data_IF_405833766535
#
_entry.id   IF_405833766535
#
_cell.length_a   1.000
_cell.length_b   1.000
_cell.length_c   1.000
_cell.angle_alpha   90.00
_cell.angle_beta   90.00
_cell.angle_gamma   90.00
#
_symmetry.space_group_name_H-M   'P 1'
#
loop_
_entity.id
_entity.type
_entity.pdbx_description
1 polymer ?
#
# COMPACT_ATOMS: atom_id res chain seq x y z
N UNK A 1 -22.08 -20.68 -8.63
CA UNK A 1 -21.67 -18.98 -8.31
C UNK A 1 -21.70 -18.78 -7.34
N UNK A 2 -21.35 -17.46 -6.62
CA UNK A 2 -20.96 -16.42 -5.68
C UNK A 2 -21.99 -15.34 -6.30
N UNK A 3 -22.54 -14.97 -4.73
CA UNK A 3 -23.26 -13.90 -4.82
C UNK A 3 -22.87 -12.83 -3.89
N UNK A 4 -22.20 -11.88 -4.43
CA UNK A 4 -21.90 -10.64 -3.84
C UNK A 4 -22.57 -9.54 -3.11
N UNK A 5 -23.38 -9.16 -2.28
CA UNK A 5 -24.30 -8.19 -1.87
C UNK A 5 -23.90 -7.03 -1.11
N UNK A 6 -23.78 -5.91 -1.65
CA UNK A 6 -23.53 -4.54 -1.32
C UNK A 6 -24.49 -3.87 -0.27
N UNK A 7 -23.89 -3.61 0.77
CA UNK A 7 -24.80 -2.82 1.96
C UNK A 7 -24.60 -1.65 1.98
N UNK A 8 -25.62 -0.30 1.92
CA UNK A 8 -24.99 0.97 1.90
C UNK A 8 -26.07 1.65 3.24
N UNK A 9 -25.20 2.91 3.56
CA UNK A 9 -25.90 3.51 4.46
C UNK A 9 -26.79 4.48 3.65
N UNK A 10 -27.31 5.34 4.85
CA UNK A 10 -28.41 6.73 4.36
C UNK A 10 -28.13 7.18 3.63
N UNK A 11 -26.59 7.62 3.17
CA UNK A 11 -25.72 8.85 1.90
C UNK A 11 -25.61 8.24 0.89
N UNK A 12 -25.65 6.49 0.57
CA UNK A 12 -25.73 6.53 -0.37
C UNK A 12 -23.87 5.15 -0.25
N UNK A 13 -22.82 5.67 0.67
CA UNK A 13 -21.48 5.10 0.33
C UNK A 13 -21.58 3.58 1.20
N UNK A 14 -20.94 2.76 1.07
CA UNK A 14 -21.28 1.39 1.09
C UNK A 14 -20.55 0.77 2.66
N UNK A 15 -21.63 0.20 3.48
CA UNK A 15 -21.62 -0.09 4.92
C UNK A 15 -20.91 -1.16 5.52
N UNK A 16 -20.85 -1.76 4.79
CA UNK A 16 -20.69 -3.61 4.58
C UNK A 16 -21.08 -4.48 3.39
N UNK A 17 -20.67 -5.63 3.15
CA UNK A 17 -20.64 -6.37 2.10
C UNK A 17 -20.26 -8.44 2.48
N UNK A 18 -21.21 -8.90 2.16
CA UNK A 18 -21.88 -10.60 2.02
C UNK A 18 -21.54 -10.86 0.90
N UNK A 19 -20.80 -12.48 1.16
CA UNK A 19 -21.23 -13.22 0.04
C UNK A 19 -21.81 -14.35 0.75
N UNK A 20 -22.50 -14.99 -0.14
CA UNK A 20 -22.71 -16.08 -0.80
C UNK A 20 -22.65 -16.93 -1.41
N UNK A 21 -21.83 -18.18 -0.95
CA UNK A 21 -21.20 -19.41 -2.20
C UNK A 21 -21.80 -20.59 -1.61
N UNK A 22 -22.55 -20.74 -2.75
CA UNK A 22 -23.33 -22.25 -2.81
C UNK A 22 -23.91 -22.49 -1.37
N UNK A 23 -24.78 -21.44 -0.72
CA UNK A 23 -25.39 -21.40 0.29
C UNK A 23 -25.09 -21.20 1.90
N UNK A 24 -23.39 -20.93 1.54
CA UNK A 24 -23.09 -20.50 2.83
C UNK A 24 -22.86 -19.21 2.70
N UNK A 25 -23.07 -18.27 3.95
CA UNK A 25 -22.99 -17.19 4.19
C UNK A 25 -21.44 -16.62 4.64
N UNK A 26 -21.30 -15.50 3.95
CA UNK A 26 -19.90 -15.36 4.90
C UNK A 26 -19.83 -13.36 4.52
N UNK A 27 -19.09 -12.64 5.76
CA UNK A 27 -19.12 -11.65 5.85
C UNK A 27 -17.51 -11.35 4.87
N UNK A 28 -17.73 -10.27 4.25
CA UNK A 28 -16.32 -9.82 3.20
C UNK A 28 -15.78 -8.82 3.98
N UNK A 29 -16.94 -7.65 4.22
CA UNK A 29 -16.86 -6.85 5.06
C UNK A 29 -17.67 -6.46 5.88
N UNK A 30 -17.39 -6.25 7.01
CA UNK A 30 -18.30 -6.33 8.41
C UNK A 30 -19.05 -4.59 8.50
N UNK A 31 -17.89 -3.58 8.23
CA UNK A 31 -17.91 -2.38 8.55
C UNK A 31 -17.26 -1.37 7.96
N UNK A 32 -17.74 -0.33 7.02
CA UNK A 32 -16.82 1.01 6.39
C UNK A 32 -17.44 2.29 7.27
N UNK A 33 -16.52 3.16 7.85
CA UNK A 33 -16.60 4.38 8.58
C UNK A 33 -16.46 5.35 7.67
N UNK A 34 -17.03 6.56 7.44
CA UNK A 34 -16.59 7.56 6.74
C UNK A 34 -16.74 8.97 7.59
N UNK A 35 -15.79 9.66 7.23
CA UNK A 35 -15.68 11.08 8.06
C UNK A 35 -16.78 12.10 7.12
N UNK A 36 -17.11 13.40 7.51
CA UNK A 36 -18.18 14.20 6.77
C UNK A 36 -17.43 14.31 5.56
N UNK A 37 -16.32 14.58 5.09
CA UNK A 37 -15.77 14.84 3.90
C UNK A 37 -15.93 13.65 2.58
N UNK A 38 -16.37 12.33 3.65
CA UNK A 38 -16.59 11.09 2.52
C UNK A 38 -15.37 10.40 2.51
N UNK A 39 -14.29 10.63 3.52
CA UNK A 39 -13.44 9.96 3.22
C UNK A 39 -13.17 8.51 4.44
N UNK A 40 -12.99 7.27 3.72
CA UNK A 40 -13.34 6.04 4.53
C UNK A 40 -11.95 6.55 5.84
N UNK A 41 -12.33 6.26 6.92
CA UNK A 41 -12.60 6.20 8.34
C UNK A 41 -11.85 5.57 8.90
N UNK A 42 -12.27 3.92 8.78
CA UNK A 42 -12.74 2.75 9.75
C UNK A 42 -12.63 1.84 8.35
N UNK A 43 -12.18 0.47 8.55
CA UNK A 43 -12.85 -0.79 7.81
C UNK A 43 -12.76 -1.85 8.51
N UNK A 44 -13.84 -2.76 9.06
CA UNK A 44 -13.70 -3.92 9.62
C UNK A 44 -13.73 -4.79 8.67
N UNK A 45 -13.08 -5.66 8.70
CA UNK A 45 -13.27 -6.77 7.53
C UNK A 45 -13.77 -8.40 8.16
N UNK A 46 -14.91 -9.02 7.32
CA UNK A 46 -15.07 -10.24 8.28
C UNK A 46 -14.27 -11.27 8.98
N UNK A 47 -13.05 -11.52 8.98
CA UNK A 47 -11.84 -11.83 9.48
C UNK A 47 -11.82 -11.76 10.68
N UNK A 48 -12.32 -9.79 10.83
CA UNK A 48 -12.18 -9.74 12.21
C UNK A 48 -10.76 -9.01 12.49
N UNK A 49 -9.96 -8.19 11.30
CA UNK A 49 -8.75 -7.61 11.15
C UNK A 49 -9.99 -5.74 10.85
N UNK A 50 -9.15 -4.74 11.70
CA UNK A 50 -9.52 -3.39 11.74
C UNK A 50 -8.50 -2.69 11.09
N UNK A 51 -8.88 -1.69 10.22
CA UNK A 51 -8.32 -0.42 9.58
C UNK A 51 -8.85 0.68 9.84
N UNK A 52 -8.02 1.58 10.51
CA UNK A 52 -8.12 3.11 10.88
C UNK A 52 -7.06 4.09 9.86
N UNK A 53 -7.77 5.02 9.04
CA UNK A 53 -7.36 6.27 8.70
C UNK A 53 -7.39 7.41 9.03
N UNK A 54 -6.38 8.46 9.42
CA UNK A 54 -6.51 9.55 9.81
C UNK A 54 -5.66 10.84 8.26
N UNK A 55 -6.47 11.63 8.50
CA UNK A 55 -6.03 12.05 7.42
C UNK A 55 -6.04 14.53 7.59
N UNK A 56 -4.67 14.47 7.38
CA UNK A 56 -4.72 15.89 7.98
C UNK A 56 -5.63 16.89 7.32
N UNK A 57 -5.86 17.59 8.30
CA UNK A 57 -7.15 19.19 8.16
C UNK A 57 -7.10 19.67 6.88
N UNK A 58 -5.56 20.46 6.40
CA UNK A 58 -5.61 21.31 5.51
C UNK A 58 -5.17 20.75 4.26
N UNK A 59 -5.10 19.78 3.65
CA UNK A 59 -4.59 19.09 2.48
C UNK A 59 -5.71 17.48 2.36
N UNK A 60 -6.21 16.96 3.11
CA UNK A 60 -7.29 15.77 3.28
C UNK A 60 -5.95 14.10 3.00
N UNK A 61 -4.91 14.07 3.08
CA UNK A 61 -3.81 13.21 2.98
C UNK A 61 -3.98 12.24 4.08
N UNK A 62 -3.35 11.27 3.31
CA UNK A 62 -3.54 10.08 4.35
C UNK A 62 -2.18 10.37 5.12
N UNK A 63 -1.81 10.61 6.49
CA UNK A 63 -1.43 10.90 7.33
C UNK A 63 -1.09 9.69 8.10
N UNK A 64 -1.83 8.90 8.69
CA UNK A 64 -1.64 8.14 9.04
C UNK A 64 -2.63 6.49 8.82
N UNK A 65 -1.80 5.08 8.70
CA UNK A 65 -3.00 4.29 8.47
C UNK A 65 -2.62 3.15 9.74
N UNK A 66 -3.54 2.41 10.19
CA UNK A 66 -3.50 1.66 11.29
C UNK A 66 -4.06 0.21 11.29
N UNK A 67 -3.73 -0.97 11.56
CA UNK A 67 -4.30 -2.09 11.22
C UNK A 67 -3.58 -2.83 12.45
N UNK A 68 -4.78 -3.56 13.11
CA UNK A 68 -5.36 -4.27 14.28
C UNK A 68 -5.79 -5.88 13.86
N UNK A 69 -5.82 -7.13 14.51
CA UNK A 69 -6.04 -7.70 14.54
C UNK A 69 -6.04 -8.19 16.22
N UNK A 70 -7.45 -8.92 16.73
CA UNK A 70 -7.64 -8.98 17.67
C UNK A 70 -7.36 -8.31 18.68
N UNK A 71 -7.52 -6.52 18.39
CA UNK A 71 -6.71 -5.88 19.20
C UNK A 71 -6.02 -5.62 19.30
N UNK A 72 -4.56 -6.05 18.76
CA UNK A 72 -3.39 -6.07 18.80
C UNK A 72 -2.79 -5.24 17.36
N UNK A 73 -2.30 -4.59 17.61
CA UNK A 73 -1.47 -3.71 15.92
C UNK A 73 -0.49 -4.53 15.38
N UNK A 74 -1.02 -4.76 13.98
CA UNK A 74 -0.08 -5.24 13.11
C UNK A 74 0.82 -4.27 12.48
N UNK A 75 0.12 -3.28 12.15
CA UNK A 75 1.04 -2.01 11.17
C UNK A 75 0.33 -0.60 11.50
N UNK A 76 0.87 0.16 11.83
CA UNK A 76 0.92 1.34 11.87
C UNK A 76 2.16 2.46 10.61
N UNK A 77 1.13 3.18 9.57
CA UNK A 77 2.06 3.58 8.52
C UNK A 77 2.00 5.25 8.58
N UNK A 78 2.93 5.42 8.77
CA UNK A 78 2.89 7.34 8.76
C UNK A 78 3.55 7.49 7.79
N UNK A 79 2.53 8.81 6.91
CA UNK A 79 2.86 9.08 5.56
C UNK A 79 3.95 10.38 5.73
N UNK A 80 4.83 10.88 4.88
CA UNK A 80 5.11 11.97 4.80
C UNK A 80 5.23 12.47 3.13
N UNK A 81 4.97 13.78 3.24
CA UNK A 81 4.56 14.36 1.82
C UNK A 81 5.62 15.61 1.65
N UNK A 82 5.83 15.81 0.43
CA UNK A 82 6.15 17.27 -0.22
C UNK A 82 5.17 18.17 -0.47
N UNK A 83 5.40 19.44 -0.98
CA UNK A 83 4.38 20.69 -0.95
C UNK A 83 3.59 20.29 -2.57
N UNK A 84 3.69 19.59 -3.25
CA UNK A 84 3.28 18.70 -4.56
C UNK A 84 1.85 17.72 -4.59
N UNK A 85 1.95 16.95 -3.10
CA UNK A 85 1.23 15.65 -2.57
C UNK A 85 2.21 14.25 -3.08
N UNK A 86 3.78 14.35 -3.63
CA UNK A 86 4.61 13.30 -3.66
C UNK A 86 4.59 12.69 -1.90
N UNK A 87 4.32 11.35 -2.17
CA UNK A 87 5.25 10.66 -0.85
C UNK A 87 6.57 10.67 -0.89
N UNK A 88 7.08 11.38 0.36
CA UNK A 88 8.43 11.13 0.21
C UNK A 88 8.81 10.20 1.30
N UNK A 89 7.86 9.22 2.14
CA UNK A 89 8.64 8.71 3.11
C UNK A 89 7.25 7.55 3.29
N UNK A 90 7.43 6.37 3.63
CA UNK A 90 6.11 5.79 5.08
C UNK A 90 6.84 4.78 5.88
N UNK A 91 6.40 5.13 6.98
CA UNK A 91 7.34 4.77 7.96
C UNK A 91 6.14 3.87 9.20
N UNK A 92 6.47 2.39 9.31
CA UNK A 92 6.05 1.87 9.97
C UNK A 92 7.06 1.22 11.36
N UNK A 93 6.51 1.56 12.46
CA UNK A 93 7.06 1.49 14.02
C UNK A 93 6.53 0.02 14.36
N UNK A 94 5.42 -0.62 14.39
CA UNK A 94 5.10 -2.50 14.65
C UNK A 94 5.73 -3.11 13.82
N UNK A 95 5.97 -4.11 14.89
CA UNK A 95 6.83 -5.25 14.68
C UNK A 95 5.71 -6.34 15.41
N UNK A 96 4.93 -6.91 14.74
CA UNK A 96 3.92 -7.83 14.81
C UNK A 96 4.60 -9.19 15.12
N UNK A 97 6.06 -9.31 14.53
CA UNK A 97 6.95 -10.44 15.33
C UNK A 97 7.30 -10.51 16.46
N UNK A 98 6.97 -9.97 17.76
CA UNK A 98 7.40 -10.05 18.77
C UNK A 98 6.29 -10.45 19.66
N UNK A 99 4.92 -10.81 18.97
CA UNK A 99 3.32 -11.28 18.85
C UNK A 99 3.40 -12.65 18.19
N UNK A 100 3.87 -13.80 18.67
CA UNK A 100 4.39 -14.69 18.49
C UNK A 100 2.56 -15.94 17.80
N UNK A 101 1.77 -15.20 18.85
CA UNK A 101 0.05 -15.97 18.64
C UNK A 101 -0.65 -15.29 17.64
N UNK A 102 0.14 -14.31 16.63
CA UNK A 102 -0.92 -13.52 16.04
C UNK A 102 -0.29 -13.92 14.67
N UNK A 103 0.92 -13.81 14.54
CA UNK A 103 1.81 -13.52 13.46
C UNK A 103 2.63 -14.58 13.09
N UNK A 104 1.69 -16.08 12.78
CA UNK A 104 2.54 -17.36 13.02
C UNK A 104 3.09 -17.36 11.34
N UNK A 105 3.04 -16.48 9.99
CA UNK A 105 3.87 -16.18 8.98
C UNK A 105 4.62 -15.39 9.19
N UNK A 106 4.98 -14.87 9.75
CA UNK A 106 6.47 -13.59 10.20
C UNK A 106 5.97 -12.73 9.36
N UNK A 107 5.23 -12.46 9.05
CA UNK A 107 4.93 -10.99 7.39
C UNK A 107 5.04 -9.82 8.23
N UNK A 108 5.45 -8.86 7.95
CA UNK A 108 5.44 -7.56 8.37
C UNK A 108 6.13 -6.65 9.03
N UNK A 109 6.54 -6.11 9.79
CA UNK A 109 7.49 -5.48 10.98
C UNK A 109 7.76 -3.93 10.69
N UNK A 110 8.61 -3.38 11.31
CA UNK A 110 9.23 -2.31 11.40
C UNK A 110 9.90 -1.66 9.82
N UNK A 111 9.25 -0.82 9.29
CA UNK A 111 10.04 -0.44 8.33
C UNK A 111 9.98 0.77 7.98
N UNK A 112 11.24 1.39 7.05
CA UNK A 112 10.75 2.34 6.66
C UNK A 112 11.45 2.95 5.27
N UNK A 113 10.91 2.79 4.26
CA UNK A 113 10.75 4.20 2.72
C UNK A 113 11.43 5.42 2.63
N UNK A 114 11.79 5.29 2.04
CA UNK A 114 12.15 7.29 1.27
C UNK A 114 12.19 7.51 0.06
N UNK A 115 11.32 8.63 -0.27
CA UNK A 115 11.15 8.59 -2.03
C UNK A 115 11.64 9.68 -2.50
N UNK A 116 12.31 9.89 -3.97
CA UNK A 116 12.67 11.11 -4.48
C UNK A 116 11.82 11.03 -6.13
N UNK A 117 11.90 11.91 -6.04
CA UNK A 117 11.08 12.87 -7.39
C UNK A 117 11.78 13.34 -8.44
N UNK A 118 11.63 13.35 -9.34
CA UNK A 118 11.72 14.46 -10.90
C UNK A 118 11.17 15.51 -10.62
N UNK A 119 11.75 16.98 -11.49
CA UNK A 119 10.68 17.39 -11.60
C UNK A 119 9.21 17.62 -12.26
N UNK A 120 9.17 16.24 -12.87
CA UNK A 120 7.46 15.94 -13.65
C UNK A 120 7.25 14.98 -12.30
N UNK A 121 7.52 15.26 -11.11
CA UNK A 121 7.11 14.07 -10.11
C UNK A 121 6.93 12.48 -10.47
N UNK A 122 7.94 12.17 -11.15
CA UNK A 122 8.39 11.01 -11.62
C UNK A 122 9.20 10.20 -10.27
N UNK A 123 8.58 8.76 -9.83
CA UNK A 123 9.55 8.43 -9.24
C UNK A 123 11.04 7.62 -9.63
N UNK A 124 12.12 8.49 -9.44
CA UNK A 124 13.41 8.14 -9.75
C UNK A 124 14.41 7.51 -8.65
N UNK A 125 14.09 7.69 -7.48
CA UNK A 125 15.14 7.02 -5.97
C UNK A 125 13.81 6.52 -4.94
N UNK A 126 13.97 5.11 -4.52
CA UNK A 126 13.33 4.88 -3.35
C UNK A 126 14.70 3.92 -2.83
N UNK A 127 14.26 4.07 -1.59
CA UNK A 127 15.42 3.28 -0.24
C UNK A 127 13.82 2.83 0.70
N UNK A 128 14.27 1.47 1.04
CA UNK A 128 13.79 1.08 2.38
C UNK A 128 13.95 0.05 3.10
N UNK A 129 14.50 0.56 4.40
CA UNK A 129 14.94 -0.19 5.56
C UNK A 129 13.94 -1.28 6.28
N UNK A 130 14.09 -2.47 6.61
CA UNK A 130 13.51 -3.35 7.69
C UNK A 130 14.60 -3.87 8.14
N UNK A 131 14.36 -4.62 9.54
CA UNK A 131 14.85 -5.62 10.58
C UNK A 131 15.83 -6.11 9.81
N UNK A 132 15.90 -6.66 9.09
CA UNK A 132 16.62 -8.16 8.11
C UNK A 132 17.12 -7.51 7.04
N UNK A 133 16.90 -6.58 6.00
CA UNK A 133 16.99 -6.13 4.46
C UNK A 133 17.40 -4.87 4.40
N UNK A 134 17.43 -3.82 3.47
CA UNK A 134 17.48 -3.06 3.00
C UNK A 134 17.37 -2.78 1.57
N UNK A 135 16.89 -1.49 0.76
CA UNK A 135 16.79 -1.98 -0.61
C UNK A 135 16.94 -0.53 -1.52
N UNK A 136 17.73 -0.35 -2.69
CA UNK A 136 18.05 1.01 -2.80
C UNK A 136 17.54 0.41 -4.54
N UNK A 137 16.54 1.37 -4.90
CA UNK A 137 15.70 1.20 -6.48
C UNK A 137 16.29 2.93 -6.92
N UNK A 138 16.48 2.81 -8.65
CA UNK A 138 16.54 3.67 -9.22
C UNK A 138 15.86 3.82 -10.75
N UNK A 139 14.68 4.78 -11.30
CA UNK A 139 14.52 4.87 -12.23
C UNK A 139 15.06 6.33 -13.33
N UNK A 140 15.23 5.64 -14.07
CA UNK A 140 14.91 6.80 -15.27
C UNK A 140 13.92 7.01 -16.34
N UNK A 141 13.82 7.99 -16.67
CA UNK A 141 12.67 8.19 -18.07
C UNK A 141 13.29 9.14 -18.93
N UNK A 142 12.41 8.52 -20.43
CA UNK A 142 12.62 9.21 -21.56
C UNK A 142 11.73 10.65 -21.31
N UNK A 143 11.80 11.11 -22.15
CA UNK A 143 11.26 12.63 -22.65
C UNK A 143 9.87 12.84 -22.53
N UNK A 144 9.06 11.38 -23.44
CA UNK A 144 7.39 11.12 -23.46
C UNK A 144 7.47 10.89 -22.03
N UNK A 145 7.93 10.32 -21.06
CA UNK A 145 8.01 10.38 -19.63
C UNK A 145 7.59 8.31 -19.85
N UNK A 146 8.37 7.80 -20.60
CA UNK A 146 8.57 6.59 -20.84
C UNK A 146 9.38 5.93 -19.86
N UNK A 147 9.26 4.95 -19.04
CA UNK A 147 10.75 4.02 -17.93
C UNK A 147 11.88 4.00 -19.18
N UNK A 148 12.77 4.34 -18.94
CA UNK A 148 14.44 3.53 -20.01
C UNK A 148 14.90 2.73 -19.11
N UNK A 149 14.98 2.46 -17.57
CA UNK A 149 15.68 1.66 -16.92
C UNK A 149 14.81 1.88 -15.10
N UNK A 150 15.12 0.63 -14.46
CA UNK A 150 14.54 0.36 -13.11
C UNK A 150 15.88 -0.47 -12.91
N UNK A 151 16.31 0.01 -11.92
CA UNK A 151 17.68 -1.06 -10.95
C UNK A 151 17.18 -1.33 -9.64
N UNK A 152 16.89 -2.52 -9.20
CA UNK A 152 17.09 -2.74 -7.46
C UNK A 152 18.11 -3.32 -7.05
N UNK A 153 18.97 -3.28 -5.88
CA UNK A 153 19.99 -3.66 -5.39
C UNK A 153 19.47 -3.80 -3.67
N UNK A 154 19.08 -5.03 -3.17
CA UNK A 154 19.18 -5.78 -2.20
C UNK A 154 20.13 -5.93 -1.29
N UNK A 155 20.44 -5.63 0.36
CA UNK A 155 21.49 -5.69 0.78
C UNK A 155 20.70 -6.82 1.92
N UNK A 156 21.04 -7.65 1.82
CA UNK A 156 20.54 -9.10 2.49
C UNK A 156 21.07 -10.44 1.79
N UNK A 157 20.88 -11.08 2.54
CA UNK A 157 21.41 -12.71 1.77
C UNK A 157 20.14 -12.87 0.47
N UNK A 158 19.35 -11.89 0.54
CA UNK A 158 18.50 -12.46 -0.61
C UNK A 158 18.76 -11.80 -2.24
N UNK A 159 19.58 -11.78 -2.40
CA UNK A 159 20.34 -11.03 -3.66
C UNK A 159 19.99 -11.30 -4.72
N UNK A 160 19.00 -12.84 -4.86
CA UNK A 160 17.97 -12.98 -6.44
C UNK A 160 17.32 -12.13 -6.22
N UNK A 161 16.51 -10.83 -5.52
CA UNK A 161 15.55 -10.19 -5.71
C UNK A 161 16.29 -8.79 -6.59
N UNK A 162 17.58 -8.52 -6.34
CA UNK A 162 17.90 -8.09 -7.48
C UNK A 162 17.69 -8.21 -8.72
N UNK A 163 17.49 -6.70 -9.34
CA UNK A 163 17.39 -6.47 -11.00
C UNK A 163 17.47 -5.37 -11.71
N UNK A 164 18.27 -5.57 -12.72
CA UNK A 164 18.29 -4.64 -13.67
C UNK A 164 18.14 -4.81 -14.99
N UNK A 165 16.70 -4.03 -15.16
CA UNK A 165 15.74 -3.94 -16.35
C UNK A 165 16.12 -2.49 -17.12
N UNK A 166 16.05 -3.24 -18.46
CA UNK A 166 16.36 -1.96 -19.56
C UNK A 166 15.09 -2.09 -20.45
N UNK A 167 14.59 -0.85 -20.31
CA UNK A 167 12.93 -0.87 -21.03
C UNK A 167 13.36 -0.57 -22.73
N UNK A 168 12.85 -0.85 -23.59
CA UNK A 168 13.11 -1.14 -25.40
C UNK A 168 11.78 -0.92 -25.49
N UNK A 169 11.25 0.21 -26.76
CA UNK A 169 10.26 0.26 -26.94
C UNK A 169 10.00 0.04 -28.69
N UNK A 170 10.24 -1.32 -29.35
CA UNK A 170 10.40 -1.79 -30.71
C UNK A 170 9.37 -1.77 -31.30
N UNK A 171 8.02 -2.02 -30.85
CA UNK A 171 7.02 -2.27 -31.38
C UNK A 171 6.43 -1.02 -31.84
N UNK A 172 6.38 -0.53 -33.29
CA UNK A 172 5.87 0.53 -34.20
C UNK A 172 4.60 0.47 -33.63
N UNK A 173 3.78 -0.63 -33.77
CA UNK A 173 2.11 -0.89 -33.33
C UNK A 173 1.87 -0.44 -32.25
N UNK A 174 2.84 -0.49 -31.02
CA UNK A 174 2.35 -0.20 -29.87
C UNK A 174 3.40 0.48 -29.07
N UNK A 175 3.93 1.67 -29.79
CA UNK A 175 5.05 2.86 -29.36
C UNK A 175 5.29 2.54 -27.95
N UNK A 176 4.22 3.18 -27.21
CA UNK A 176 4.46 3.81 -25.51
C UNK A 176 4.55 1.65 -24.79
N UNK A 177 4.10 0.91 -25.45
CA UNK A 177 4.35 -0.50 -24.29
C UNK A 177 5.71 -0.98 -24.75
N UNK A 178 6.75 -1.37 -23.11
CA UNK A 178 8.20 -1.88 -23.18
C UNK A 178 8.09 -3.36 -23.69
N UNK A 179 9.02 -3.47 -24.82
CA UNK A 179 9.50 -4.74 -25.47
C UNK A 179 10.25 -5.68 -24.96
#
# INVERSE_FOLDING_TARGET
>A
GEIVTYHYNAAGQVESLTSNKLGKESTLIAQVGYDKDGHTVYTKLGNGTETTYTYDKKRERLEEMNLTAAGSPIMQNKYRYDAVDNILGIINTVDPQSQSSINKAKLGGASNHSYQYDELNRLIHATGKAKNASYTMQMTFGRMSEPLTKVQQVDSSATARNYNLVYKYEDESHPTAPT
#
